data_IF_581517273827
#
_entry.id   IF_581517273827
#
_cell.length_a   1.000
_cell.length_b   1.000
_cell.length_c   1.000
_cell.angle_alpha   90.00
_cell.angle_beta   90.00
_cell.angle_gamma   90.00
#
_symmetry.space_group_name_H-M   'P 1'
#
loop_
_entity.id
_entity.type
_entity.pdbx_description
1 polymer ?
#
# COMPACT_ATOMS: atom_id res chain seq x y z
N UNK A 1 -28.41 -44.83 1.51
CA UNK A 1 -29.03 -44.10 2.32
C UNK A 1 -27.84 -43.62 3.35
N UNK A 2 -27.25 -42.71 2.92
CA UNK A 2 -26.01 -41.09 3.54
C UNK A 2 -26.33 -40.69 4.69
N UNK A 3 -26.11 -40.87 5.56
CA UNK A 3 -25.93 -40.01 7.03
C UNK A 3 -24.68 -39.33 7.03
N UNK A 4 -24.58 -38.10 6.33
CA UNK A 4 -23.25 -37.10 6.68
C UNK A 4 -23.37 -37.06 8.56
N UNK A 5 -22.06 -37.59 8.58
CA UNK A 5 -21.64 -37.07 10.15
C UNK A 5 -21.88 -35.88 10.63
N UNK A 6 -22.56 -35.58 11.61
CA UNK A 6 -22.32 -34.27 12.06
C UNK A 6 -21.66 -34.21 13.23
N UNK A 7 -20.35 -33.48 12.71
CA UNK A 7 -18.96 -33.35 13.82
C UNK A 7 -19.76 -32.24 14.69
N UNK A 8 -19.55 -33.35 15.81
CA UNK A 8 -20.01 -32.35 17.27
C UNK A 8 -20.18 -31.21 17.32
N UNK A 9 -20.98 -30.52 18.49
CA UNK A 9 -20.99 -28.93 18.10
C UNK A 9 -19.62 -28.42 18.79
N UNK A 10 -18.90 -28.73 19.78
CA UNK A 10 -17.61 -28.55 20.19
C UNK A 10 -16.78 -28.71 18.94
N UNK A 11 -16.63 -29.71 18.11
CA UNK A 11 -15.75 -29.63 16.56
C UNK A 11 -15.79 -28.05 15.88
N UNK A 12 -17.14 -27.95 15.69
CA UNK A 12 -17.66 -26.69 14.92
C UNK A 12 -17.64 -25.40 15.54
N UNK A 13 -17.37 -25.36 16.98
CA UNK A 13 -16.83 -24.32 17.52
C UNK A 13 -15.37 -24.19 17.40
N UNK A 14 -14.52 -25.41 17.98
CA UNK A 14 -13.55 -24.98 17.10
C UNK A 14 -12.73 -24.64 15.84
N UNK A 15 -13.61 -25.58 15.09
CA UNK A 15 -12.60 -25.09 13.75
C UNK A 15 -13.39 -23.53 13.87
N UNK A 16 -14.10 -23.18 13.87
CA UNK A 16 -14.84 -21.39 13.82
C UNK A 16 -13.87 -20.58 14.80
N UNK A 17 -13.06 -20.91 15.94
CA UNK A 17 -12.28 -20.76 16.51
C UNK A 17 -10.96 -20.09 15.62
N UNK A 18 -10.15 -21.49 14.81
CA UNK A 18 -9.30 -21.26 14.09
C UNK A 18 -9.45 -20.34 12.93
N UNK A 19 -10.69 -20.87 12.29
CA UNK A 19 -10.89 -19.65 11.13
C UNK A 19 -10.97 -18.42 12.00
N UNK A 20 -11.17 -17.88 12.97
CA UNK A 20 -11.53 -16.69 13.06
C UNK A 20 -9.24 -16.12 13.16
N UNK A 21 -9.32 -16.95 14.24
CA UNK A 21 -7.62 -16.53 14.31
C UNK A 21 -7.07 -16.29 12.54
N UNK A 22 -7.46 -17.23 11.44
CA UNK A 22 -6.24 -17.34 10.37
C UNK A 22 -6.92 -16.09 9.67
N UNK A 23 -8.15 -15.78 9.56
CA UNK A 23 -8.99 -14.01 8.97
C UNK A 23 -8.34 -13.30 9.65
N UNK A 24 -7.75 -12.91 10.96
CA UNK A 24 -7.39 -11.96 11.44
C UNK A 24 -6.45 -12.02 11.19
N UNK A 25 -5.36 -12.77 11.23
CA UNK A 25 -3.72 -12.44 10.69
C UNK A 25 -3.63 -12.27 9.18
N UNK A 26 -4.64 -13.23 8.18
CA UNK A 26 -4.69 -12.58 6.87
C UNK A 26 -4.71 -11.34 6.36
N UNK A 27 -5.72 -10.70 7.20
CA UNK A 27 -6.68 -9.17 7.42
C UNK A 27 -5.36 -8.53 8.30
N UNK A 28 -4.55 -8.52 8.75
CA UNK A 28 -3.51 -8.13 9.46
C UNK A 28 -1.95 -7.93 8.21
N UNK A 29 -1.68 -8.94 8.01
CA UNK A 29 -0.70 -9.56 6.50
C UNK A 29 -1.46 -8.18 5.76
N UNK A 30 -2.72 -8.25 5.00
CA UNK A 30 -3.16 -7.54 4.16
C UNK A 30 -2.89 -6.37 4.31
N UNK A 31 -3.46 -5.21 5.42
CA UNK A 31 -3.34 -4.24 6.18
C UNK A 31 -1.91 -3.45 5.76
N UNK A 32 -0.95 -4.46 6.19
CA UNK A 32 0.51 -4.17 6.03
C UNK A 32 1.11 -4.20 4.88
N UNK A 33 0.13 -3.99 3.76
CA UNK A 33 1.10 -4.53 2.53
C UNK A 33 0.19 -3.50 1.48
N UNK A 34 -0.19 -2.71 1.81
CA UNK A 34 -1.21 -1.87 0.44
C UNK A 34 -0.49 -1.75 -0.37
N UNK A 35 0.84 -1.13 -0.44
CA UNK A 35 1.69 -1.42 -1.05
C UNK A 35 1.92 -1.95 -2.84
N UNK A 36 1.68 -3.30 -2.35
CA UNK A 36 1.25 -4.70 -3.37
C UNK A 36 -0.28 -4.93 -4.08
N UNK A 37 -0.89 -4.05 -3.58
CA UNK A 37 -2.46 -4.01 -4.22
C UNK A 37 -2.65 -2.80 -5.35
N UNK A 38 -1.61 -2.09 -5.37
CA UNK A 38 -2.23 -0.68 -6.29
C UNK A 38 -1.25 -1.52 -7.36
N UNK A 39 -2.19 -1.03 -8.81
CA UNK A 39 -1.91 -1.00 -10.00
C UNK A 39 -1.90 -2.48 -10.43
N UNK A 40 -2.86 -3.56 -9.79
CA UNK A 40 -3.25 -4.73 -10.43
C UNK A 40 -3.03 -4.91 -12.51
N UNK A 41 -2.99 -5.99 -12.81
CA UNK A 41 -2.95 -6.33 -14.16
C UNK A 41 -5.10 -5.86 -14.30
N UNK A 42 -5.30 -6.91 -13.24
CA UNK A 42 -6.95 -6.51 -13.51
C UNK A 42 -7.38 -6.43 -12.46
N UNK A 43 -9.23 -5.91 -12.82
CA UNK A 43 -9.92 -5.29 -11.50
C UNK A 43 -10.02 -4.09 -11.45
N UNK A 44 -10.42 -3.92 -10.82
CA UNK A 44 -10.96 -2.60 -10.48
C UNK A 44 -9.83 -1.24 -10.12
N UNK A 45 -8.56 -1.40 -9.68
CA UNK A 45 -7.73 -0.60 -9.68
C UNK A 45 -6.62 -0.92 -10.55
N UNK A 46 -6.45 -1.46 -11.68
CA UNK A 46 -5.84 -2.08 -12.90
C UNK A 46 -5.58 -0.83 -13.18
N UNK A 47 -3.61 -1.17 -13.68
CA UNK A 47 -3.36 -0.32 -14.00
C UNK A 47 -3.53 0.67 -15.45
N UNK A 48 -3.86 -0.12 -16.44
CA UNK A 48 -4.60 0.54 -17.87
C UNK A 48 -5.45 1.56 -17.27
N UNK A 49 -6.37 1.65 -16.38
CA UNK A 49 -7.31 2.88 -15.82
C UNK A 49 -6.39 4.12 -15.60
N UNK A 50 -5.25 4.50 -15.71
CA UNK A 50 -4.46 5.34 -14.56
C UNK A 50 -3.72 5.93 -15.21
N UNK A 51 -3.83 6.10 -16.75
CA UNK A 51 -2.92 6.77 -17.50
C UNK A 51 -1.86 7.70 -17.48
N UNK A 52 -2.27 8.71 -16.90
CA UNK A 52 -2.13 9.90 -16.21
C UNK A 52 -0.57 9.79 -15.13
N UNK A 53 -0.96 8.56 -14.64
CA UNK A 53 -0.43 8.08 -13.18
C UNK A 53 0.74 7.29 -13.50
N UNK A 54 0.75 6.51 -14.95
CA UNK A 54 1.97 6.06 -15.56
C UNK A 54 2.47 6.92 -16.81
N UNK A 55 2.48 7.74 -17.07
CA UNK A 55 2.94 8.78 -17.92
C UNK A 55 4.04 9.69 -16.50
N UNK A 56 2.82 10.29 -15.36
CA UNK A 56 3.77 10.79 -14.60
C UNK A 56 5.13 9.81 -14.02
N UNK A 57 5.14 8.66 -14.11
CA UNK A 57 5.94 7.45 -13.11
C UNK A 57 7.14 7.06 -14.50
N UNK A 58 7.02 7.08 -14.89
CA UNK A 58 7.84 7.06 -16.74
C UNK A 58 8.34 8.45 -16.67
N UNK A 59 8.14 9.23 -16.84
CA UNK A 59 8.42 10.86 -16.91
C UNK A 59 9.95 10.85 -15.67
N UNK A 60 9.53 9.79 -14.52
CA UNK A 60 10.65 10.29 -13.49
C UNK A 60 12.15 9.42 -14.14
N UNK A 61 11.71 8.18 -15.49
CA UNK A 61 13.27 7.87 -15.64
C UNK A 61 14.39 8.77 -16.27
N UNK A 62 13.50 10.14 -16.77
CA UNK A 62 14.40 11.19 -17.61
C UNK A 62 14.52 12.71 -16.71
N UNK A 63 13.17 12.90 -16.38
CA UNK A 63 12.95 14.32 -15.54
C UNK A 63 13.15 14.00 -14.10
N UNK A 64 14.00 15.28 -13.40
CA UNK A 64 14.68 15.29 -12.03
C UNK A 64 13.11 15.97 -11.60
N UNK A 65 12.68 16.91 -11.73
CA UNK A 65 11.37 17.52 -11.30
C UNK A 65 10.32 16.94 -12.37
N UNK A 66 9.12 17.07 -11.50
CA UNK A 66 7.51 16.84 -11.93
C UNK A 66 6.71 17.28 -11.41
N UNK A 67 5.52 17.83 -11.94
CA UNK A 67 4.42 18.10 -11.23
C UNK A 67 3.38 17.44 -11.76
N UNK A 68 2.92 17.19 -10.70
CA UNK A 68 1.31 16.23 -10.71
C UNK A 68 0.18 17.35 -11.06
N UNK A 69 -0.12 18.10 -11.55
CA UNK A 69 -1.46 19.28 -11.71
C UNK A 69 -2.56 18.13 -11.63
N UNK A 70 -3.36 18.18 -10.77
CA UNK A 70 -4.76 17.22 -10.85
C UNK A 70 -6.09 17.85 -9.67
N UNK A 71 -6.85 17.63 -9.83
CA UNK A 71 -8.02 17.86 -9.23
C UNK A 71 -8.03 17.12 -7.49
N UNK A 72 -8.98 17.98 -6.91
CA UNK A 72 -9.02 17.06 -5.39
C UNK A 72 -9.67 15.80 -5.36
N UNK A 73 -9.14 14.95 -4.65
CA UNK A 73 -9.94 13.91 -4.22
C UNK A 73 -9.66 12.93 -5.54
N UNK A 74 -8.66 12.95 -6.16
CA UNK A 74 -8.69 12.43 -7.41
C UNK A 74 -7.72 10.74 -7.33
N UNK A 75 -7.43 10.77 -6.16
CA UNK A 75 -5.90 9.90 -6.01
C UNK A 75 -4.09 9.86 -6.03
N UNK A 76 -4.45 11.27 -6.22
CA UNK A 76 -3.14 12.03 -6.60
C UNK A 76 -2.13 11.98 -5.29
N UNK A 77 -2.64 11.72 -4.16
CA UNK A 77 -1.27 11.82 -2.94
C UNK A 77 -1.50 10.16 -2.66
N UNK A 78 -2.81 9.55 -2.95
CA UNK A 78 -2.17 8.60 -2.80
C UNK A 78 -1.19 7.31 -3.38
N UNK A 79 -2.11 7.56 -4.40
CA UNK A 79 -1.58 6.59 -5.95
C UNK A 79 -0.53 7.28 -6.47
N UNK A 80 -0.32 8.27 -6.46
CA UNK A 80 0.70 9.15 -7.51
C UNK A 80 2.63 9.01 -6.10
N UNK A 81 1.87 10.23 -5.50
CA UNK A 81 3.36 10.41 -4.61
C UNK A 81 3.35 9.65 -3.79
N UNK A 82 2.68 8.83 -3.05
CA UNK A 82 2.77 7.85 -2.27
C UNK A 82 3.31 6.73 -2.44
N UNK A 83 2.55 6.36 -3.44
CA UNK A 83 2.86 5.06 -4.21
C UNK A 83 4.93 5.18 -4.51
N UNK A 84 4.78 5.98 -5.57
CA UNK A 84 6.27 6.19 -5.94
C UNK A 84 7.78 6.23 -4.76
N UNK A 85 6.86 7.09 -4.22
CA UNK A 85 7.76 7.46 -2.17
C UNK A 85 7.93 6.33 -1.98
N UNK A 86 7.18 5.05 -1.78
CA UNK A 86 7.25 4.34 -1.33
C UNK A 86 7.65 3.33 -2.35
N UNK A 87 7.81 3.04 -3.14
CA UNK A 87 8.84 2.51 -4.22
C UNK A 87 10.46 2.59 -3.93
N UNK A 88 10.40 4.43 -3.97
CA UNK A 88 12.07 4.62 -3.85
C UNK A 88 12.53 4.15 -2.66
N UNK A 89 12.08 4.34 -1.59
CA UNK A 89 11.78 4.05 -0.07
C UNK A 89 12.39 2.42 -0.33
N UNK A 90 11.76 1.79 -0.53
CA UNK A 90 11.91 0.08 -0.42
C UNK A 90 12.62 -0.62 -1.72
N UNK A 91 12.53 0.10 -2.51
CA UNK A 91 13.42 -0.62 -3.82
C UNK A 91 12.49 -1.64 -3.95
N UNK A 92 11.39 -1.78 -3.67
CA UNK A 92 9.87 -3.05 -3.71
C UNK A 92 9.18 -2.68 -5.68
N UNK A 93 10.09 -2.27 -6.42
CA UNK A 93 9.54 -1.68 -7.71
C UNK A 93 9.05 -2.93 -8.30
N UNK A 94 7.62 -2.89 -8.81
CA UNK A 94 7.11 -3.94 -9.53
C UNK A 94 7.66 -4.21 -11.07
N UNK A 95 7.56 -5.45 -11.67
CA UNK A 95 8.06 -5.82 -12.21
C UNK A 95 7.71 -4.60 -13.54
N UNK A 96 6.46 -4.52 -13.88
CA UNK A 96 6.10 -3.14 -15.04
C UNK A 96 6.75 -1.95 -14.76
N UNK A 97 7.48 -1.85 -13.64
CA UNK A 97 8.08 -0.03 -13.58
C UNK A 97 9.10 0.44 -14.27
N UNK A 98 8.29 1.66 -15.19
CA UNK A 98 9.65 2.50 -15.87
C UNK A 98 9.86 2.91 -15.34
N UNK A 99 9.79 3.66 -13.97
CA UNK A 99 9.92 4.91 -13.84
C UNK A 99 11.73 4.85 -13.28
N UNK A 100 12.09 5.72 -12.29
CA UNK A 100 13.47 5.87 -11.62
C UNK A 100 13.47 4.62 -10.43
N UNK A 101 14.58 3.72 -10.81
CA UNK A 101 14.50 3.62 -10.06
C UNK A 101 16.14 3.67 -9.05
N UNK A 102 16.02 3.50 -7.58
CA UNK A 102 17.31 3.59 -6.78
C UNK A 102 17.56 1.91 -7.03
N UNK A 103 18.95 1.72 -6.39
CA UNK A 103 19.33 0.54 -6.19
C UNK A 103 20.37 0.85 -5.16
N UNK A 104 19.95 1.30 -4.38
CA UNK A 104 20.81 1.82 -2.78
C UNK A 104 19.71 2.50 -2.07
N UNK A 105 19.70 2.68 -0.54
CA UNK A 105 18.68 3.52 -0.12
C UNK A 105 18.90 4.59 -0.27
N UNK A 106 17.46 5.16 -0.06
CA UNK A 106 17.69 6.96 -0.17
C UNK A 106 16.99 7.39 1.01
N UNK A 107 17.57 8.45 0.93
CA UNK A 107 16.61 9.69 1.94
C UNK A 107 15.53 10.64 1.15
N UNK A 108 14.37 10.32 1.86
CA UNK A 108 13.29 11.11 1.06
C UNK A 108 12.36 11.87 1.92
N UNK A 109 12.18 13.10 1.25
CA UNK A 109 11.59 14.53 2.03
C UNK A 109 9.75 14.27 1.77
N UNK A 110 8.92 14.83 2.52
CA UNK A 110 7.45 14.19 1.95
C UNK A 110 6.91 15.59 3.20
N UNK A 111 6.48 16.93 2.44
CA UNK A 111 5.72 17.82 2.95
C UNK A 111 4.56 18.11 2.65
N UNK A 112 3.62 19.08 3.52
CA UNK A 112 1.90 19.26 3.24
C UNK A 112 2.79 20.70 3.62
N UNK A 113 1.80 21.16 3.64
CA UNK A 113 1.74 23.33 3.49
C UNK A 113 1.58 23.34 5.03
N UNK A 114 1.21 22.86 5.99
CA UNK A 114 1.12 23.03 6.79
C UNK A 114 1.65 20.94 7.74
N UNK A 115 2.13 21.52 9.27
CA UNK A 115 2.54 20.10 9.97
C UNK A 115 1.10 19.07 10.54
N UNK A 116 0.24 20.20 10.33
CA UNK A 116 -1.23 19.15 10.73
C UNK A 116 -1.49 18.57 9.22
N UNK A 117 -1.50 19.06 8.19
CA UNK A 117 -1.51 18.12 6.64
C UNK A 117 -0.71 17.36 6.33
N UNK A 118 0.76 17.49 6.59
CA UNK A 118 2.03 16.44 6.65
C UNK A 118 1.44 15.02 7.72
N UNK A 119 0.85 15.72 9.08
CA UNK A 119 0.84 14.50 9.75
C UNK A 119 -0.53 13.49 9.01
N UNK A 120 -1.47 14.38 9.41
CA UNK A 120 -2.55 13.71 8.96
C UNK A 120 -3.35 13.25 7.52
N UNK A 121 -2.19 13.95 6.36
CA UNK A 121 -2.51 13.18 5.24
C UNK A 121 -1.51 12.68 4.24
N UNK A 122 -0.22 12.98 4.68
CA UNK A 122 1.23 12.64 3.94
C UNK A 122 1.99 11.24 5.01
N UNK A 123 1.96 11.55 6.28
CA UNK A 123 2.63 10.37 7.06
C UNK A 123 1.11 9.70 7.07
N UNK A 124 0.13 9.68 6.79
CA UNK A 124 -1.31 8.91 7.22
C UNK A 124 -0.88 8.02 5.75
N UNK A 125 -0.62 8.24 4.80
CA UNK A 125 -0.41 7.34 3.88
C UNK A 125 0.49 7.00 3.36
N UNK A 126 1.69 7.44 4.36
CA UNK A 126 2.77 6.23 3.87
C UNK A 126 3.05 5.42 5.53
N UNK A 127 3.10 5.91 6.35
CA UNK A 127 3.11 5.29 7.60
C UNK A 127 2.15 4.01 7.80
N UNK A 128 0.60 5.21 7.43
CA UNK A 128 -0.72 4.46 8.17
C UNK A 128 -1.12 5.60 8.97
N UNK A 129 -2.50 5.22 9.34
CA UNK A 129 -3.16 6.53 10.37
C UNK A 129 -2.15 6.43 11.60
N UNK A 130 -2.67 7.39 12.56
CA UNK A 130 -2.14 7.43 14.03
C UNK A 130 -2.50 6.28 14.87
N UNK A 131 -1.36 5.44 15.68
CA UNK A 131 -1.89 4.64 16.43
C UNK A 131 -1.67 3.52 15.30
N UNK A 132 -1.47 3.39 13.83
CA UNK A 132 -1.86 2.28 12.86
C UNK A 132 -0.78 2.29 12.43
N UNK A 133 0.66 2.27 12.94
CA UNK A 133 1.83 2.39 12.29
C UNK A 133 2.40 0.93 11.11
N UNK A 134 2.62 1.03 10.06
CA UNK A 134 3.19 -0.02 9.32
C UNK A 134 1.45 -0.29 8.36
N UNK A 135 0.58 0.32 8.61
CA UNK A 135 -0.69 0.24 7.56
C UNK A 135 -1.26 1.50 6.17
N UNK A 136 0.90 1.82 6.09
CA UNK A 136 0.57 2.70 4.83
C UNK A 136 0.84 1.91 3.55
N UNK A 137 1.53 3.04 3.10
CA UNK A 137 2.18 2.47 1.24
C UNK A 137 3.13 1.37 1.77
N UNK A 138 3.95 2.44 3.14
CA UNK A 138 5.39 1.60 2.99
C UNK A 138 5.02 0.39 3.96
N UNK A 139 5.39 -1.08 2.92
CA UNK A 139 5.08 -2.05 3.84
C UNK A 139 5.83 -2.11 5.68
N UNK A 140 4.39 -2.58 6.20
CA UNK A 140 5.02 -2.64 7.63
C UNK A 140 6.13 -3.20 8.20
N UNK A 141 6.18 -4.34 7.41
CA UNK A 141 7.84 -4.89 7.96
C UNK A 141 9.01 -4.23 7.24
N UNK A 142 9.13 -3.25 6.62
CA UNK A 142 10.30 -2.55 6.18
C UNK A 142 9.99 -1.03 6.98
N UNK A 143 9.39 -1.05 7.87
CA UNK A 143 9.39 0.01 9.13
C UNK A 143 10.23 -0.76 10.06
N UNK A 144 11.39 -0.05 10.45
CA UNK A 144 12.85 -0.11 11.31
C UNK A 144 12.33 1.07 12.51
N UNK A 145 11.99 0.30 13.79
CA UNK A 145 12.50 1.05 15.09
C UNK A 145 10.95 1.90 15.51
N UNK A 146 10.59 2.76 16.29
CA UNK A 146 9.06 2.97 16.37
C UNK A 146 9.87 4.67 16.63
N UNK A 147 8.48 5.83 15.58
CA UNK A 147 9.14 7.46 15.27
C UNK A 147 8.79 7.79 16.59
#
# INVERSE_FOLDING_TARGET
>A
MTAAGSGSDAERLAAKRRLAVLLAEKNRRAARRKLFSLYPDTGPLRRELYPKHLAFFAAGATEYDRCMLAANRIGKSFGVGGYETALHLTGAYPEWWVGRRFSHPTDAWAAGDTSETTRDIVQAILMGPLGELGKGLIPGDSIIGEP
#
